data_IF_813384722619
#
_entry.id   IF_813384722619
#
_cell.length_a   1.000
_cell.length_b   1.000
_cell.length_c   1.000
_cell.angle_alpha   90.00
_cell.angle_beta   90.00
_cell.angle_gamma   90.00
#
_symmetry.space_group_name_H-M   'P 1'
#
loop_
_entity.id
_entity.type
_entity.pdbx_description
1 polymer ?
#
# COMPACT_ATOMS: atom_id res chain seq x y z
N UNK A 1 -3.31 -22.11 9.38
CA UNK A 1 -3.00 -20.97 8.63
C UNK A 1 -2.25 -19.87 9.07
N UNK A 2 -1.09 -19.28 8.45
CA UNK A 2 -0.59 -18.52 8.71
C UNK A 2 -1.06 -17.02 8.53
N UNK A 3 -0.51 -16.04 9.66
CA UNK A 3 -1.77 -14.96 9.15
C UNK A 3 -0.90 -14.04 7.82
N UNK A 4 -1.37 -13.04 7.37
CA UNK A 4 -1.00 -12.57 6.15
C UNK A 4 0.47 -11.59 6.85
N UNK A 5 1.20 -11.94 5.99
CA UNK A 5 2.48 -11.21 6.02
C UNK A 5 2.82 -9.97 5.39
N UNK A 6 3.51 -8.59 5.77
CA UNK A 6 3.29 -7.50 5.20
C UNK A 6 3.46 -7.69 3.42
N UNK A 7 4.57 -8.51 2.98
CA UNK A 7 3.88 -8.48 1.68
C UNK A 7 3.59 -9.10 1.49
N UNK A 8 2.41 -10.28 1.70
CA UNK A 8 0.92 -10.64 0.93
C UNK A 8 -0.13 -9.39 1.31
N UNK A 9 0.50 -8.42 2.37
CA UNK A 9 -0.44 -6.84 2.12
C UNK A 9 -0.17 -5.93 0.95
N UNK A 10 0.91 -6.46 1.10
CA UNK A 10 1.58 -4.94 -0.26
C UNK A 10 1.24 -5.42 -1.94
N UNK A 11 1.25 -6.60 -1.66
CA UNK A 11 0.77 -7.38 -3.03
C UNK A 11 -0.45 -7.52 -3.43
N UNK A 12 -1.40 -6.93 -2.36
CA UNK A 12 -2.98 -7.26 -2.31
C UNK A 12 -3.10 -5.81 -2.76
N UNK A 13 -2.77 -4.71 -1.95
CA UNK A 13 -2.68 -3.48 -2.34
C UNK A 13 -2.42 -2.85 -3.52
N UNK A 14 -1.63 -3.75 -4.12
CA UNK A 14 -0.60 -3.32 -5.94
C UNK A 14 -1.94 -4.03 -6.74
N UNK A 15 -2.70 -5.26 -6.68
CA UNK A 15 -3.25 -5.75 -7.54
C UNK A 15 -4.60 -4.71 -7.20
N UNK A 16 -4.98 -4.05 -6.13
CA UNK A 16 -6.21 -3.44 -5.67
C UNK A 16 -6.03 -2.12 -6.46
N UNK A 17 -5.10 -1.86 -6.75
CA UNK A 17 -4.70 -0.49 -7.36
C UNK A 17 -4.84 -0.41 -8.46
N UNK A 18 -3.79 -1.12 -9.52
CA UNK A 18 -4.12 -1.56 -10.62
C UNK A 18 -5.51 -1.91 -10.89
N UNK A 19 -6.23 -2.37 -10.49
CA UNK A 19 -7.83 -2.94 -10.74
C UNK A 19 -8.46 -1.31 -10.81
N UNK A 20 -8.15 -0.61 -9.74
CA UNK A 20 -8.98 0.66 -9.68
C UNK A 20 -8.63 1.67 -10.50
N UNK A 21 -7.29 1.97 -11.02
CA UNK A 21 -7.15 2.81 -11.78
C UNK A 21 -7.74 2.05 -13.35
N UNK A 22 -7.52 0.72 -13.34
CA UNK A 22 -8.19 0.68 -14.98
C UNK A 22 -9.22 0.89 -15.10
N UNK A 23 -10.02 0.43 -14.09
CA UNK A 23 -11.95 0.91 -14.26
C UNK A 23 -12.37 2.19 -14.13
N UNK A 24 -11.73 2.70 -13.22
CA UNK A 24 -11.99 4.31 -12.88
C UNK A 24 -11.05 5.77 -13.48
N UNK A 25 -9.54 5.32 -13.94
CA UNK A 25 -9.23 5.78 -14.43
C UNK A 25 -7.98 6.55 -12.99
N UNK A 26 -6.74 7.00 -13.40
CA UNK A 26 -5.61 7.31 -12.54
C UNK A 26 -6.24 7.68 -11.10
N UNK A 27 -6.45 9.30 -11.37
CA UNK A 27 -6.87 10.15 -10.10
C UNK A 27 -7.63 9.57 -9.88
N UNK A 28 -9.05 8.93 -9.82
CA UNK A 28 -10.29 8.30 -9.13
C UNK A 28 -9.72 6.97 -8.53
N UNK A 29 -8.91 6.49 -9.24
CA UNK A 29 -8.42 4.79 -8.65
C UNK A 29 -7.15 5.08 -7.78
N UNK A 30 -6.04 6.47 -7.68
CA UNK A 30 -5.23 6.68 -7.26
C UNK A 30 -6.41 6.91 -5.06
N UNK A 31 -7.00 8.12 -5.29
CA UNK A 31 -8.37 8.67 -4.79
C UNK A 31 -8.69 7.65 -3.67
N UNK A 32 -9.65 6.58 -4.52
CA UNK A 32 -10.04 5.27 -3.93
C UNK A 32 -8.75 4.63 -3.11
N UNK A 33 -7.77 4.45 -3.35
CA UNK A 33 -7.01 3.56 -2.63
C UNK A 33 -6.55 4.06 -1.60
N UNK A 34 -6.53 5.62 -1.07
CA UNK A 34 -6.00 6.13 0.15
C UNK A 34 -6.75 5.72 1.09
N UNK A 35 -8.00 5.26 0.67
CA UNK A 35 -9.17 4.95 1.92
C UNK A 35 -8.40 3.26 2.28
N UNK A 36 -7.62 2.90 1.41
CA UNK A 36 -7.40 1.43 1.83
C UNK A 36 -6.42 1.19 2.24
N UNK A 37 -5.89 2.13 2.09
CA UNK A 37 -3.97 1.59 2.12
C UNK A 37 -4.45 1.66 4.42
N UNK A 38 -5.15 2.28 4.92
CA UNK A 38 -4.73 2.28 6.56
C UNK A 38 -5.62 1.01 6.71
N UNK A 39 -6.56 -0.11 5.93
CA UNK A 39 -6.60 -0.92 6.27
C UNK A 39 -5.82 -2.18 5.84
N UNK A 40 -5.05 -2.00 5.10
CA UNK A 40 -3.81 -2.86 4.01
C UNK A 40 -2.80 -3.13 5.28
N UNK A 41 -2.16 -1.49 6.07
CA UNK A 41 -1.18 -1.43 6.42
C UNK A 41 -1.41 -1.12 7.88
N UNK A 42 -2.80 -1.80 8.45
CA UNK A 42 -3.00 -1.49 10.24
C UNK A 42 -2.37 -2.22 11.24
N UNK A 43 -1.56 -1.42 11.97
CA UNK A 43 -0.72 -2.35 13.03
C UNK A 43 0.66 -2.65 12.56
N UNK A 44 0.99 -1.85 11.08
CA UNK A 44 2.43 -2.07 10.89
C UNK A 44 3.33 -0.91 11.77
N UNK A 45 3.95 -1.49 12.44
CA UNK A 45 5.19 -0.39 13.33
C UNK A 45 6.04 0.66 12.41
N UNK A 46 6.04 1.93 12.80
CA UNK A 46 7.00 2.63 11.92
C UNK A 46 6.87 2.75 10.25
N UNK A 47 5.65 2.61 10.28
CA UNK A 47 4.56 2.68 8.77
C UNK A 47 4.43 4.13 8.36
N UNK A 48 4.51 4.99 9.44
CA UNK A 48 3.71 6.59 9.28
C UNK A 48 4.39 7.31 8.00
N UNK A 49 5.70 7.40 8.22
CA UNK A 49 6.01 8.29 7.11
C UNK A 49 5.86 7.22 5.62
N UNK A 50 5.88 6.06 5.46
CA UNK A 50 5.71 5.72 3.81
C UNK A 50 4.15 5.98 3.74
N UNK A 51 3.55 5.71 4.77
CA UNK A 51 1.40 5.44 4.86
C UNK A 51 1.47 7.02 4.19
N UNK A 52 2.54 8.23 5.00
CA UNK A 52 2.34 9.51 4.13
C UNK A 52 2.20 10.15 2.79
N UNK A 53 3.57 8.89 2.35
CA UNK A 53 4.00 9.50 0.98
C UNK A 53 2.81 8.77 0.23
N UNK A 54 1.90 7.47 0.64
CA UNK A 54 1.00 6.99 -0.30
C UNK A 54 0.02 7.94 -0.13
N UNK A 55 -0.51 8.64 0.72
CA UNK A 55 -1.66 9.33 0.85
C UNK A 55 -1.49 10.29 -0.16
N UNK A 56 -0.75 10.73 0.33
CA UNK A 56 0.00 12.68 -0.28
C UNK A 56 0.26 12.59 -1.96
N UNK A 57 0.56 11.33 -2.56
CA UNK A 57 0.97 11.21 -4.12
C UNK A 57 -0.51 11.23 -4.74
N UNK A 58 0.15 11.51 -6.23
CA UNK A 58 -0.82 11.20 -6.84
C UNK A 58 -0.38 10.93 -8.23
N UNK A 59 0.70 10.97 -8.57
CA UNK A 59 1.93 10.02 -9.18
C UNK A 59 1.93 8.66 -8.85
N UNK A 60 1.08 7.74 -10.07
CA UNK A 60 1.08 6.32 -9.67
C UNK A 60 2.28 5.83 -10.15
N UNK A 61 3.34 6.33 -10.88
CA UNK A 61 4.55 5.68 -10.72
C UNK A 61 5.60 5.47 -9.40
N UNK A 62 5.10 7.06 -8.45
CA UNK A 62 6.03 7.02 -7.26
C UNK A 62 4.50 5.92 -5.83
N UNK A 63 3.62 6.27 -6.44
CA UNK A 63 2.91 4.89 -5.37
C UNK A 63 3.41 3.91 -5.57
N UNK A 64 3.54 3.31 -6.83
CA UNK A 64 4.16 1.76 -7.63
C UNK A 64 5.25 1.61 -6.77
N UNK A 65 6.36 2.56 -6.97
CA UNK A 65 7.89 2.60 -6.46
C UNK A 65 7.68 2.56 -4.92
N UNK A 66 6.91 3.13 -4.03
CA UNK A 66 7.08 3.25 -2.66
C UNK A 66 6.29 1.63 -2.21
N UNK A 67 5.24 1.36 -2.56
CA UNK A 67 4.32 -0.05 -2.68
C UNK A 67 5.68 -1.41 -3.02
N UNK A 68 6.38 -0.82 -4.02
CA UNK A 68 7.92 -2.10 -4.29
C UNK A 68 8.74 -1.46 -3.24
N UNK A 69 9.02 -0.34 -2.95
CA UNK A 69 9.87 -0.70 -1.92
C UNK A 69 9.76 -1.26 -0.15
N UNK A 70 8.33 -0.93 0.20
CA UNK A 70 7.47 -1.78 1.10
C UNK A 70 7.93 -3.38 1.23
N UNK A 71 7.58 -3.39 -0.45
CA UNK A 71 7.59 -5.00 -0.82
C UNK A 71 9.21 -5.65 -0.80
N UNK A 72 10.39 -4.92 -0.99
CA UNK A 72 11.61 -5.51 -0.73
C UNK A 72 12.24 -5.12 1.11
N UNK A 73 10.98 -4.76 1.56
CA UNK A 73 11.77 -4.51 2.71
C UNK A 73 10.88 -4.47 3.83
N UNK A 74 10.20 -5.54 3.29
CA UNK A 74 9.31 -6.34 3.85
C UNK A 74 9.01 -7.04 5.23
N UNK A 75 10.51 -7.59 5.41
CA UNK A 75 11.01 -8.16 6.39
C UNK A 75 11.29 -6.98 7.73
N UNK A 76 11.56 -5.85 7.73
CA UNK A 76 11.55 -4.52 8.41
C UNK A 76 10.62 -4.19 9.00
N UNK A 77 9.40 -4.84 8.53
CA UNK A 77 7.87 -4.36 8.88
C UNK A 77 7.54 -5.25 9.57
N UNK A 78 7.44 -4.97 11.26
CA UNK A 78 6.68 -5.94 11.95
C UNK A 78 5.28 -5.23 11.68
N UNK A 79 4.02 -6.29 12.35
CA UNK A 79 3.01 -5.74 13.22
C UNK A 79 2.56 -6.22 14.35
N UNK A 80 2.41 -4.86 14.96
CA UNK A 80 2.28 -4.57 16.48
C UNK A 80 1.40 -5.18 16.75
N UNK A 81 1.38 -5.93 17.64
CA UNK A 81 0.02 -6.59 18.58
C UNK A 81 -0.48 -5.92 19.51
#
# INVERSE_FOLDING_TARGET
MAPPTVNDRVEAAIQHLEMSVEWKGEILGIAEMKRHYTNYFKGIAHFKKTRMKLVTSFDLNEICETLDEIKENADRYEFVS
#
